data_IF_486502273794
#
_entry.id   IF_486502273794
#
_cell.length_a   1.000
_cell.length_b   1.000
_cell.length_c   1.000
_cell.angle_alpha   90.00
_cell.angle_beta   90.00
_cell.angle_gamma   90.00
#
_symmetry.space_group_name_H-M   'P 1'
#
loop_
_entity.id
_entity.type
_entity.pdbx_description
1 polymer ?
#
# COMPACT_ATOMS: atom_id res chain seq x y z
N UNK A 1 20.75 -13.40 2.49
CA UNK A 1 19.60 -12.98 3.60
C UNK A 1 20.16 -11.89 4.90
N UNK A 2 21.39 -12.57 5.38
CA UNK A 2 22.13 -11.34 6.25
C UNK A 2 21.65 -10.00 6.05
N UNK A 3 21.91 -9.47 5.12
CA UNK A 3 22.31 -8.26 4.41
C UNK A 3 20.14 -7.48 4.80
N UNK A 4 19.89 -8.70 4.05
CA UNK A 4 18.28 -7.85 4.17
C UNK A 4 17.98 -7.48 5.28
N UNK A 5 17.98 -8.99 6.62
CA UNK A 5 17.82 -8.48 7.55
C UNK A 5 17.79 -7.14 8.43
N UNK A 6 19.31 -6.87 8.24
CA UNK A 6 20.41 -5.37 8.65
C UNK A 6 19.49 -4.50 7.65
N UNK A 7 19.19 -4.74 6.76
CA UNK A 7 18.32 -3.62 6.02
C UNK A 7 16.88 -2.97 6.76
N UNK A 8 16.21 -4.30 7.13
CA UNK A 8 15.41 -3.52 8.14
C UNK A 8 15.05 -2.87 9.25
N UNK A 9 16.03 -2.93 10.37
CA UNK A 9 16.79 -1.81 11.31
C UNK A 9 17.32 -0.67 10.94
N UNK A 10 17.05 -0.24 9.34
CA UNK A 10 17.37 0.86 8.69
C UNK A 10 16.26 1.60 8.33
N UNK A 11 14.93 0.97 8.34
CA UNK A 11 14.03 1.79 8.10
C UNK A 11 13.23 2.69 9.31
N UNK A 12 13.14 4.00 9.02
CA UNK A 12 13.12 4.60 10.26
C UNK A 12 11.45 4.23 10.74
N UNK A 13 10.52 3.93 10.18
CA UNK A 13 9.12 3.86 10.04
C UNK A 13 9.20 2.77 11.13
N UNK A 14 10.00 2.04 11.30
CA UNK A 14 9.87 0.37 12.52
C UNK A 14 10.14 1.42 13.90
N UNK A 15 11.39 2.14 13.91
CA UNK A 15 11.37 3.05 15.30
C UNK A 15 10.35 3.70 15.39
N UNK A 16 9.59 4.82 14.51
CA UNK A 16 8.58 5.51 15.01
C UNK A 16 6.97 4.61 15.39
N UNK A 17 7.25 3.35 15.03
CA UNK A 17 5.62 2.70 15.42
C UNK A 17 6.41 2.29 16.52
N UNK A 18 7.69 1.65 17.09
CA UNK A 18 8.31 1.25 18.26
C UNK A 18 7.90 2.35 19.40
N UNK A 19 8.29 3.23 19.19
CA UNK A 19 8.17 4.83 20.15
C UNK A 19 6.86 4.94 20.03
N UNK A 20 6.20 5.18 19.25
CA UNK A 20 3.99 5.63 19.39
C UNK A 20 3.96 4.55 20.21
N UNK A 21 4.19 3.34 20.14
CA UNK A 21 3.47 1.30 20.76
C UNK A 21 3.56 2.30 22.09
N UNK A 22 5.22 2.08 22.79
CA UNK A 22 5.63 2.31 23.72
C UNK A 22 5.12 3.70 24.51
N UNK A 23 5.23 5.01 24.05
CA UNK A 23 4.42 6.00 24.30
C UNK A 23 2.99 5.31 25.08
N UNK A 24 2.74 5.10 24.03
CA UNK A 24 1.10 4.69 23.71
C UNK A 24 0.66 3.90 25.46
N UNK A 25 1.72 2.30 25.77
CA UNK A 25 1.75 1.91 26.36
C UNK A 25 2.00 2.31 28.06
N UNK A 26 2.97 3.28 27.61
CA UNK A 26 3.12 3.88 29.10
C UNK A 26 2.24 4.94 29.19
N UNK A 27 1.69 5.11 28.67
CA UNK A 27 0.51 6.36 29.06
C UNK A 27 1.04 7.79 29.52
N UNK A 28 2.53 8.19 28.56
CA UNK A 28 3.10 9.25 28.53
C UNK A 28 2.24 10.01 28.04
N UNK A 29 1.60 11.44 28.73
CA UNK A 29 0.98 11.95 28.23
C UNK A 29 1.58 13.61 27.48
N UNK A 30 1.39 13.31 26.02
CA UNK A 30 2.11 13.93 24.91
C UNK A 30 0.97 15.55 25.07
N UNK A 31 1.99 16.69 24.80
CA UNK A 31 1.47 18.01 24.94
C UNK A 31 0.26 18.09 23.60
N UNK A 32 -0.84 18.87 23.70
CA UNK A 32 -1.43 18.87 22.30
C UNK A 32 -0.82 19.60 21.20
N UNK A 33 0.40 20.25 21.40
CA UNK A 33 0.75 21.07 20.01
C UNK A 33 2.14 20.15 20.06
N UNK A 34 2.68 19.29 20.46
CA UNK A 34 3.34 18.14 19.69
C UNK A 34 2.24 17.13 19.12
N UNK A 35 1.23 16.56 19.61
CA UNK A 35 0.41 16.10 18.64
C UNK A 35 -0.11 16.62 17.38
N UNK A 36 -0.36 17.99 17.57
CA UNK A 36 -1.16 18.78 16.44
C UNK A 36 0.22 18.69 15.20
N UNK A 37 1.76 18.91 15.28
CA UNK A 37 3.13 18.58 14.52
C UNK A 37 2.85 17.31 14.29
N UNK A 38 2.89 16.04 14.56
CA UNK A 38 3.03 14.96 14.53
C UNK A 38 1.77 14.62 13.67
N UNK A 39 0.77 14.96 13.77
CA UNK A 39 -0.45 14.95 12.98
C UNK A 39 -0.57 16.33 11.56
N UNK A 40 0.13 16.97 11.49
CA UNK A 40 0.41 17.67 10.58
C UNK A 40 1.53 17.64 9.55
N UNK A 41 2.27 16.86 10.14
CA UNK A 41 3.75 15.98 9.16
C UNK A 41 3.39 14.95 8.92
N UNK A 42 2.37 14.26 9.53
CA UNK A 42 1.74 12.05 9.17
C UNK A 42 0.77 12.63 7.71
N UNK A 43 0.18 13.93 7.67
CA UNK A 43 -0.91 14.38 6.82
C UNK A 43 -0.03 15.11 5.66
N UNK A 44 0.75 15.56 5.89
CA UNK A 44 2.09 15.91 4.47
C UNK A 44 2.83 14.83 4.08
N UNK A 45 2.61 13.82 4.71
CA UNK A 45 3.17 12.90 3.90
C UNK A 45 2.95 12.47 2.44
N UNK A 46 1.12 12.16 2.85
CA UNK A 46 0.53 11.39 1.44
C UNK A 46 0.76 12.23 0.09
N UNK A 47 0.60 13.51 0.35
CA UNK A 47 0.81 14.33 -1.19
C UNK A 47 2.22 14.37 -1.20
N UNK A 48 2.99 13.92 -0.41
CA UNK A 48 4.51 14.15 -0.76
C UNK A 48 4.73 13.09 -1.57
N UNK A 49 4.44 11.92 -0.79
CA UNK A 49 4.71 10.49 -1.88
C UNK A 49 3.80 10.30 -3.25
N UNK A 50 2.53 11.24 -3.35
CA UNK A 50 2.07 11.12 -4.37
C UNK A 50 2.85 12.25 -5.34
N UNK A 51 3.45 13.11 -5.06
CA UNK A 51 4.24 13.97 -5.98
C UNK A 51 5.86 13.15 -6.44
N UNK A 52 6.19 12.37 -5.44
CA UNK A 52 7.52 11.76 -5.79
C UNK A 52 6.91 10.55 -7.00
N UNK A 53 5.32 10.04 -6.56
CA UNK A 53 5.07 9.04 -7.72
C UNK A 53 4.74 9.31 -8.83
N UNK A 54 4.40 10.95 -9.11
CA UNK A 54 3.83 11.72 -10.11
C UNK A 54 5.72 12.22 -10.87
N UNK A 55 7.06 12.31 -10.07
CA UNK A 55 8.41 12.81 -10.26
C UNK A 55 9.12 11.22 -10.89
N UNK A 56 8.63 9.78 -10.50
CA UNK A 56 8.81 9.14 -11.28
C UNK A 56 8.25 8.79 -12.29
N UNK A 57 7.00 8.62 -12.56
CA UNK A 57 5.68 8.62 -13.93
C UNK A 57 6.79 9.27 -14.96
N UNK A 58 7.34 10.85 -14.02
CA UNK A 58 7.44 11.53 -15.68
C UNK A 58 8.84 11.37 -16.10
N UNK A 59 9.96 10.56 -15.74
CA UNK A 59 10.82 10.11 -16.15
C UNK A 59 10.92 8.48 -16.33
N UNK A 60 9.37 8.07 -17.22
CA UNK A 60 9.05 7.06 -17.41
C UNK A 60 8.81 7.17 -19.35
N UNK A 61 9.65 6.44 -19.99
CA UNK A 61 9.38 6.48 -21.21
C UNK A 61 8.72 5.50 -21.58
N UNK A 62 7.42 5.41 -23.02
CA UNK A 62 6.50 4.33 -23.16
C UNK A 62 7.49 3.19 -23.70
N UNK A 63 8.50 3.59 -24.57
CA UNK A 63 9.35 2.57 -24.98
C UNK A 63 10.25 1.90 -23.51
N UNK A 64 10.65 2.05 -22.39
CA UNK A 64 11.00 1.58 -21.37
C UNK A 64 10.42 0.79 -20.70
N UNK A 65 8.77 0.79 -20.87
CA UNK A 65 8.01 0.06 -20.69
C UNK A 65 7.73 -1.50 -20.83
N UNK A 66 7.97 -2.54 -19.75
CA UNK A 66 7.67 -3.78 -20.21
C UNK A 66 6.24 -3.90 -19.98
N UNK A 67 5.43 -3.78 -21.02
CA UNK A 67 3.93 -3.50 -20.81
C UNK A 67 3.05 -5.25 -20.18
N UNK A 68 4.32 -6.19 -20.40
CA UNK A 68 3.86 -7.60 -20.03
C UNK A 68 4.22 -7.26 -18.32
N UNK A 69 5.05 -6.79 -17.95
CA UNK A 69 5.25 -7.41 -16.61
C UNK A 69 4.27 -5.64 -15.91
N UNK A 70 4.02 -5.06 -16.53
CA UNK A 70 2.77 -3.86 -15.65
C UNK A 70 1.78 -4.38 -15.59
N UNK A 71 1.21 -5.37 -17.12
CA UNK A 71 -0.11 -6.13 -16.98
C UNK A 71 -0.05 -6.92 -15.95
N UNK A 72 1.19 -7.68 -15.93
CA UNK A 72 1.21 -9.24 -14.51
C UNK A 72 0.72 -8.34 -13.19
N UNK A 73 1.56 -7.24 -12.70
CA UNK A 73 1.63 -6.77 -11.76
C UNK A 73 0.07 -6.21 -11.01
N UNK A 74 -0.51 -5.54 -12.23
CA UNK A 74 -1.60 -4.57 -12.26
C UNK A 74 -2.42 -6.24 -12.04
N UNK A 75 -3.08 -7.43 -12.83
CA UNK A 75 -3.74 -8.38 -12.34
C UNK A 75 -3.21 -8.96 -11.33
N UNK A 76 -2.32 -9.42 -10.79
CA UNK A 76 -1.90 -9.66 -9.48
C UNK A 76 -3.09 -9.07 -8.90
N UNK A 77 -2.32 -7.23 -8.47
CA UNK A 77 -3.10 -6.75 -7.83
C UNK A 77 -4.32 -6.68 -7.70
N UNK A 78 -5.31 -6.61 -8.59
CA UNK A 78 -6.83 -6.41 -8.59
C UNK A 78 -7.70 -7.52 -8.79
N UNK A 79 -7.07 -8.64 -9.40
CA UNK A 79 -7.96 -9.92 -9.16
C UNK A 79 -7.28 -10.94 -8.22
N UNK A 80 -6.08 -10.90 -8.12
CA UNK A 80 -5.67 -12.30 -7.44
C UNK A 80 -5.51 -11.93 -6.17
N UNK A 81 -4.90 -10.50 -5.93
CA UNK A 81 -5.08 -10.12 -4.18
C UNK A 81 -6.31 -10.52 -3.23
N UNK A 82 -7.39 -9.59 -4.07
CA UNK A 82 -8.79 -10.48 -3.57
C UNK A 82 -9.34 -11.36 -4.07
N UNK A 83 -9.09 -12.41 -4.90
CA UNK A 83 -9.56 -13.66 -5.19
C UNK A 83 -8.39 -14.97 -3.57
N UNK A 84 -7.15 -14.76 -3.43
CA UNK A 84 -6.96 -14.90 -2.19
C UNK A 84 -6.82 -14.83 -0.85
N UNK A 85 -7.48 -13.26 -0.95
CA UNK A 85 -8.03 -12.41 0.15
C UNK A 85 -9.18 -13.64 0.54
N UNK A 86 -10.47 -13.71 0.10
CA UNK A 86 -11.65 -14.07 0.13
C UNK A 86 -11.32 -15.92 0.28
N UNK A 87 -10.69 -16.68 -0.36
CA UNK A 87 -10.16 -17.71 0.25
C UNK A 87 -9.51 -17.88 1.55
N UNK A 88 -8.77 -17.07 1.99
CA UNK A 88 -8.05 -17.08 3.05
C UNK A 88 -9.43 -16.66 4.37
N UNK A 89 -10.40 -15.76 3.92
CA UNK A 89 -10.79 -15.10 4.88
C UNK A 89 -12.15 -16.32 5.16
N UNK A 90 -12.51 -17.04 4.00
CA UNK A 90 -13.48 -18.63 4.40
C UNK A 90 -12.40 -19.26 5.25
N UNK A 91 -11.78 -19.56 5.43
CA UNK A 91 -11.12 -20.42 6.35
C UNK A 91 -11.63 -19.98 7.71
N UNK A 92 -11.53 -19.46 8.40
CA UNK A 92 -11.73 -18.32 9.61
C UNK A 92 -13.16 -18.33 9.93
N UNK A 93 -13.30 -18.01 10.91
CA UNK A 93 -14.73 -17.70 11.57
C UNK A 93 -15.07 -16.12 11.44
N UNK A 94 -14.96 -14.97 10.96
CA UNK A 94 -15.07 -14.26 10.98
C UNK A 94 -16.75 -13.18 10.38
N UNK A 95 -16.58 -12.50 11.16
CA UNK A 95 -18.10 -11.56 10.59
C UNK A 95 -18.08 -11.18 9.34
N UNK A 96 -19.20 -11.35 8.82
CA UNK A 96 -19.34 -11.50 7.11
C UNK A 96 -19.06 -9.91 6.77
N UNK A 97 -19.08 -8.56 7.81
CA UNK A 97 -19.04 -7.55 7.28
C UNK A 97 -17.53 -7.23 7.15
N UNK A 98 -16.84 -8.11 7.99
CA UNK A 98 -15.20 -8.00 7.99
C UNK A 98 -14.86 -8.41 7.13
N UNK A 99 -14.94 -9.71 6.21
CA UNK A 99 -14.86 -10.40 5.14
C UNK A 99 -15.41 -9.35 4.25
N UNK A 100 -16.56 -8.55 3.76
CA UNK A 100 -16.22 -7.55 3.00
C UNK A 100 -15.09 -6.35 2.83
N UNK A 101 -14.66 -6.03 4.11
CA UNK A 101 -13.97 -5.36 4.10
C UNK A 101 -12.25 -5.79 3.61
N UNK A 102 -12.29 -6.58 4.35
CA UNK A 102 -11.22 -7.40 4.02
C UNK A 102 -10.77 -7.42 1.97
N UNK A 103 -11.99 -8.04 1.96
CA UNK A 103 -11.82 -8.28 0.26
C UNK A 103 -11.93 -7.18 -0.52
N UNK A 104 -12.59 -5.93 0.00
CA UNK A 104 -12.47 -4.61 -0.56
C UNK A 104 -11.56 -3.96 -0.39
N UNK A 105 -10.72 -3.80 0.74
CA UNK A 105 -9.17 -3.96 0.66
C UNK A 105 -8.09 -4.64 0.46
N UNK A 106 -8.02 -5.58 -0.11
CA UNK A 106 -7.58 -6.85 -0.54
C UNK A 106 -6.98 -6.65 -2.43
N UNK A 107 -8.44 -5.64 -3.27
CA UNK A 107 -8.26 -4.90 -4.32
C UNK A 107 -7.85 -3.66 -4.47
N UNK A 108 -7.91 -2.83 -3.38
CA UNK A 108 -7.17 -1.70 -3.48
C UNK A 108 -6.02 -1.77 -4.14
N UNK A 109 -5.13 -0.11 -4.88
CA UNK A 109 -4.20 -0.26 -5.67
C UNK A 109 -2.92 -0.16 -4.55
N UNK A 110 -2.06 -0.80 -5.21
CA UNK A 110 -0.87 -0.80 -4.23
C UNK A 110 -0.48 0.17 -3.70
N UNK A 111 -0.06 0.18 -2.41
CA UNK A 111 0.50 1.48 -1.40
C UNK A 111 1.59 1.84 -1.87
N UNK A 112 1.58 3.68 -1.26
CA UNK A 112 2.46 4.46 -2.10
C UNK A 112 4.14 4.02 -1.20
N UNK A 113 4.37 2.90 0.03
CA UNK A 113 5.22 2.57 0.24
C UNK A 113 5.64 1.94 -0.42
N UNK A 114 5.46 0.96 -1.15
CA UNK A 114 5.89 0.11 -2.48
C UNK A 114 7.31 1.04 -3.11
N UNK A 115 6.84 2.31 -3.40
CA UNK A 115 7.19 3.16 -4.54
C UNK A 115 8.20 3.35 -3.40
N UNK A 116 8.19 3.71 -2.48
CA UNK A 116 9.21 4.19 -1.70
C UNK A 116 10.52 3.48 -1.43
N UNK A 117 10.00 2.01 -1.07
CA UNK A 117 11.24 1.67 -1.34
C UNK A 117 11.63 1.07 -2.09
N UNK A 118 10.67 0.92 -3.55
CA UNK A 118 11.33 0.37 -4.75
C UNK A 118 12.84 1.96 -5.16
N UNK A 119 12.71 3.06 -4.58
CA UNK A 119 13.52 4.06 -4.19
C UNK A 119 14.63 3.80 -3.53
N UNK A 120 14.37 3.33 -2.41
CA UNK A 120 15.32 3.55 -1.17
C UNK A 120 16.46 2.37 -1.22
N UNK A 121 15.79 0.95 -1.81
CA UNK A 121 16.55 -0.29 -2.18
C UNK A 121 16.73 -0.49 -3.81
N UNK A 122 17.08 0.81 -4.68
CA UNK A 122 17.49 0.99 -6.13
C UNK A 122 16.79 0.01 -6.64
N UNK A 123 15.34 -0.36 -6.98
CA UNK A 123 15.13 -1.36 -7.89
C UNK A 123 14.36 -0.78 -8.40
N UNK A 124 13.41 -1.29 -9.27
CA UNK A 124 12.57 -1.34 -10.24
C UNK A 124 11.21 -0.09 -10.25
N UNK A 125 12.01 0.98 -9.93
CA UNK A 125 10.97 2.28 -9.41
C UNK A 125 10.03 2.62 -10.36
N UNK A 126 10.40 2.66 -11.58
CA UNK A 126 9.91 3.38 -12.75
C UNK A 126 8.40 1.79 -12.98
N UNK A 127 8.55 1.17 -12.87
CA UNK A 127 7.96 -0.50 -13.44
C UNK A 127 6.88 -0.06 -11.80
N UNK A 128 7.29 -0.26 -10.84
CA UNK A 128 6.22 -0.15 -9.79
C UNK A 128 5.41 1.42 -9.70
N UNK A 129 6.08 2.32 -9.94
CA UNK A 129 4.85 3.88 -9.93
C UNK A 129 4.04 3.18 -11.39
N UNK A 130 4.56 3.02 -12.50
CA UNK A 130 3.44 2.69 -13.12
C UNK A 130 2.68 1.49 -13.20
N UNK A 131 3.02 0.26 -12.53
CA UNK A 131 1.61 -0.52 -12.08
C UNK A 131 0.70 -0.16 -11.07
N UNK A 132 1.32 0.60 -10.43
CA UNK A 132 0.59 1.67 -8.99
C UNK A 132 -0.35 2.74 -10.02
N UNK A 133 0.01 3.53 -10.87
CA UNK A 133 -0.82 4.57 -11.63
C UNK A 133 -1.72 3.60 -12.57
N UNK A 134 -1.32 2.47 -13.35
CA UNK A 134 -2.54 1.57 -14.54
C UNK A 134 -3.49 0.84 -13.13
N UNK A 135 -3.01 0.58 -12.09
CA UNK A 135 -3.71 0.26 -11.01
C UNK A 135 -5.05 0.62 -10.83
N UNK A 136 -4.35 1.69 -10.60
CA UNK A 136 -5.27 2.66 -9.39
C UNK A 136 -5.94 3.68 -10.45
N UNK A 137 -5.69 3.68 -11.81
CA UNK A 137 -7.17 4.18 -12.95
C UNK A 137 -8.21 2.86 -13.46
N UNK A 138 -7.51 1.77 -13.45
CA UNK A 138 -8.21 0.44 -13.02
C UNK A 138 -9.36 0.46 -12.04
N UNK A 139 -8.96 0.51 -10.74
CA UNK A 139 -9.17 0.40 -9.74
C UNK A 139 -10.74 1.33 -9.73
N UNK A 140 -11.22 1.61 -10.54
CA UNK A 140 -12.59 2.66 -9.98
C UNK A 140 -13.47 1.47 -11.02
N UNK A 141 -13.08 0.91 -11.99
CA UNK A 141 -14.25 -0.07 -13.03
C UNK A 141 -13.79 -1.35 -11.77
N UNK A 142 -12.60 -1.98 -10.70
CA UNK A 142 -12.36 -2.95 -10.25
C UNK A 142 -13.08 -2.59 -9.31
N UNK A 143 -13.40 -1.63 -8.31
CA UNK A 143 -13.77 -1.67 -7.33
C UNK A 143 -15.13 -1.47 -7.51
N UNK A 144 -15.66 -1.19 -8.55
CA UNK A 144 -17.28 -1.38 -8.87
C UNK A 144 -17.92 -3.01 -8.77
N UNK A 145 -16.88 -3.27 -9.63
CA UNK A 145 -17.38 -5.32 -10.05
C UNK A 145 -16.89 -5.95 -8.58
N UNK A 146 -15.45 -5.55 -7.97
CA UNK A 146 -16.02 -6.13 -6.07
C UNK A 146 -17.14 -6.19 -5.71
N UNK A 147 -17.28 -4.69 -5.58
CA UNK A 147 -18.65 -4.35 -4.58
C UNK A 147 -19.48 -4.90 -5.12
N UNK A 148 -20.15 -5.11 -6.32
CA UNK A 148 -20.90 -6.08 -6.76
C UNK A 148 -21.17 -7.51 -6.54
N UNK A 149 -19.62 -8.09 -6.66
CA UNK A 149 -19.53 -9.57 -6.30
C UNK A 149 -19.57 -9.66 -4.66
N UNK A 150 -19.09 -8.45 -3.72
CA UNK A 150 -19.20 -8.57 -2.61
C UNK A 150 -20.76 -9.45 -1.76
N UNK A 151 -21.88 -8.62 -2.21
CA UNK A 151 -22.96 -9.05 -2.14
C UNK A 151 -23.22 -10.37 -2.35
N UNK A 152 -22.76 -11.33 -3.15
CA UNK A 152 -23.00 -12.63 -3.55
C UNK A 152 -22.11 -13.83 -3.01
N UNK A 153 -20.94 -13.32 -2.55
CA UNK A 153 -19.46 -13.84 -1.73
C UNK A 153 -19.51 -14.16 -0.14
N UNK A 154 -20.43 -13.17 -0.01
CA UNK A 154 -20.67 -13.73 2.07
C UNK A 154 -22.46 -13.59 2.03
#
# INVERSE_FOLDING_TARGET
MKTAVLNIFRLPNIYAVIIGLLLQYCHIPLSTNFMQAVELLGGASIPVVMLVLGMQLAMVTIKDLDGKLVAFGTVIRLIISPVLAWGICSLFPISPLSKQVMFVIAGMPPAAMALLYAIRFEAKAKLVSSITLISTVLSFISIMVLLSIVKWVT
#
